data_IF_587841697363
#
_entry.id   IF_587841697363
#
_cell.length_a   1.000
_cell.length_b   1.000
_cell.length_c   1.000
_cell.angle_alpha   90.00
_cell.angle_beta   90.00
_cell.angle_gamma   90.00
#
_symmetry.space_group_name_H-M   'P 1'
#
loop_
_entity.id
_entity.type
_entity.pdbx_description
1 polymer ?
#
# COMPACT_ATOMS: atom_id res chain seq x y z
N UNK A 1 15.01 -16.78 35.25
CA UNK A 1 14.19 -16.99 34.56
C UNK A 1 13.75 -15.97 33.21
N UNK A 2 13.95 -16.22 32.30
CA UNK A 2 13.84 -15.33 31.53
C UNK A 2 12.04 -15.52 30.95
N UNK A 3 11.12 -14.62 31.35
CA UNK A 3 9.72 -14.39 30.58
C UNK A 3 9.56 -14.72 29.27
N UNK A 4 9.74 -15.36 28.23
CA UNK A 4 8.99 -14.91 26.63
C UNK A 4 7.58 -14.21 26.88
N UNK A 5 7.77 -12.43 26.68
CA UNK A 5 6.83 -11.78 26.57
C UNK A 5 6.22 -12.37 25.00
N UNK A 6 5.00 -13.01 25.57
CA UNK A 6 3.85 -13.71 24.30
C UNK A 6 3.46 -12.50 23.13
N UNK A 7 4.52 -12.41 22.32
CA UNK A 7 4.51 -11.56 21.11
C UNK A 7 3.56 -11.80 19.99
N UNK A 8 2.67 -10.95 20.02
CA UNK A 8 1.76 -11.42 18.82
C UNK A 8 2.12 -10.35 17.16
N UNK A 9 2.30 -12.18 16.50
CA UNK A 9 2.77 -11.84 14.89
C UNK A 9 1.77 -11.73 14.05
N UNK A 10 1.78 -10.59 13.46
CA UNK A 10 0.89 -10.09 12.31
C UNK A 10 1.58 -10.56 10.88
N UNK A 11 0.53 -10.96 10.43
CA UNK A 11 1.18 -11.78 8.85
C UNK A 11 0.41 -10.93 7.55
N UNK A 12 0.91 -10.18 7.05
CA UNK A 12 0.50 -8.89 6.26
C UNK A 12 0.61 -9.17 4.58
N UNK A 13 -0.18 -9.93 3.78
CA UNK A 13 -0.09 -10.38 2.57
C UNK A 13 -0.54 -8.48 1.54
N UNK A 14 0.06 -7.95 0.80
CA UNK A 14 -0.49 -7.11 0.16
C UNK A 14 0.40 -7.05 -1.05
N UNK A 15 -0.22 -6.24 -2.16
CA UNK A 15 0.23 -6.28 -3.85
C UNK A 15 0.35 -4.43 -3.50
N UNK A 16 1.06 -4.02 -4.30
CA UNK A 16 1.11 -2.43 -4.68
C UNK A 16 0.01 -1.60 -5.92
N UNK A 17 -0.32 -2.61 -6.17
CA UNK A 17 -1.49 -2.45 -7.46
C UNK A 17 -2.62 -2.03 -7.25
N UNK A 18 -2.78 -2.78 -5.55
CA UNK A 18 -4.28 -2.90 -5.03
C UNK A 18 -4.37 -2.06 -3.97
N UNK A 19 -5.96 -0.86 -4.71
CA UNK A 19 -6.16 0.06 -3.68
C UNK A 19 -6.74 -0.29 -2.37
N UNK A 20 -7.38 -1.53 -2.29
CA UNK A 20 -7.51 -1.80 -0.79
C UNK A 20 -6.55 -2.29 0.28
N UNK A 21 -5.20 -2.49 -0.33
CA UNK A 21 -4.62 -3.22 0.30
C UNK A 21 -3.55 -0.94 1.22
N UNK A 22 -3.50 -0.34 0.43
CA UNK A 22 -3.34 0.71 0.44
C UNK A 22 -4.58 1.72 1.98
N UNK A 23 -5.46 1.36 1.71
CA UNK A 23 -6.72 1.85 2.72
C UNK A 23 -6.55 1.08 3.87
N UNK A 24 -6.14 -0.52 4.01
CA UNK A 24 -6.33 -1.78 4.98
C UNK A 24 -4.72 -1.35 5.52
N UNK A 25 -3.61 -0.83 4.92
CA UNK A 25 -2.82 -0.57 5.61
C UNK A 25 -2.89 1.24 6.58
N UNK A 26 -3.69 1.72 6.00
CA UNK A 26 -4.18 2.88 7.04
C UNK A 26 -5.02 2.53 8.38
N UNK A 27 -6.06 2.36 7.90
CA UNK A 27 -6.59 1.68 8.82
C UNK A 27 -5.98 0.78 10.13
N UNK A 28 -4.79 -0.08 9.38
CA UNK A 28 -4.04 -1.07 10.04
C UNK A 28 -3.23 -0.54 11.40
N UNK A 29 -2.49 0.91 10.60
CA UNK A 29 -1.60 1.45 11.67
C UNK A 29 -2.67 2.28 12.05
N UNK A 30 -3.76 2.77 11.75
CA UNK A 30 -4.61 3.78 13.32
C UNK A 30 -4.74 2.77 13.90
N UNK A 31 -5.39 1.76 13.48
CA UNK A 31 -5.80 0.51 14.50
C UNK A 31 -4.56 -0.34 15.91
N UNK A 32 -3.74 0.07 15.23
CA UNK A 32 -2.06 -0.26 16.17
C UNK A 32 -1.91 0.37 16.80
N UNK A 33 -1.75 1.73 16.43
CA UNK A 33 -1.47 3.02 16.66
C UNK A 33 -2.67 3.16 18.44
N UNK A 34 -3.53 2.49 18.20
CA UNK A 34 -5.10 2.92 19.02
C UNK A 34 -4.55 1.27 20.23
N UNK A 35 -3.53 0.12 19.59
CA UNK A 35 -3.23 -0.47 20.52
C UNK A 35 -2.38 -0.98 21.88
N UNK A 36 -3.12 -1.16 23.13
CA UNK A 36 -2.38 -0.80 24.29
C UNK A 36 -1.06 -1.41 24.38
N UNK A 37 -1.03 -3.02 23.62
CA UNK A 37 -0.17 -3.76 23.43
C UNK A 37 0.65 -3.88 21.89
N UNK A 38 0.65 -2.36 21.70
CA UNK A 38 1.22 -2.49 20.14
C UNK A 38 3.45 -3.26 19.89
N UNK A 39 3.56 -2.49 21.22
CA UNK A 39 5.17 -2.53 21.59
C UNK A 39 5.62 -4.34 21.60
N UNK A 40 4.26 -5.07 21.85
CA UNK A 40 4.44 -6.66 21.49
C UNK A 40 4.01 -7.27 20.22
N UNK A 41 3.76 -6.35 19.08
CA UNK A 41 2.99 -6.61 17.99
C UNK A 41 4.27 -6.49 16.98
N UNK A 42 4.40 -7.84 16.60
CA UNK A 42 5.44 -8.06 15.26
C UNK A 42 4.78 -8.06 14.59
N UNK A 43 5.01 -7.63 13.13
CA UNK A 43 4.35 -7.32 12.03
C UNK A 43 5.60 -8.23 10.80
N UNK A 44 4.72 -8.84 9.87
CA UNK A 44 5.67 -9.36 9.15
C UNK A 44 5.12 -9.33 7.60
N UNK A 45 5.33 -8.81 6.58
CA UNK A 45 5.06 -8.32 5.71
C UNK A 45 5.09 -9.29 4.47
N UNK A 46 4.19 -9.47 3.94
CA UNK A 46 4.81 -10.33 2.67
C UNK A 46 4.16 -9.85 1.09
N UNK A 47 4.80 -10.38 -0.17
CA UNK A 47 4.18 -10.06 -1.28
C UNK A 47 3.33 -11.05 -1.72
N UNK A 48 2.13 -10.70 -2.13
CA UNK A 48 1.21 -10.59 -3.33
C UNK A 48 1.02 -10.65 -4.66
N UNK A 49 1.22 -10.43 -5.75
CA UNK A 49 1.08 -10.63 -6.73
C UNK A 49 -0.54 -10.57 -8.08
N UNK A 50 -1.43 -9.92 -7.37
CA UNK A 50 -2.46 -9.78 -8.45
C UNK A 50 -2.28 -10.43 -9.58
N UNK A 51 -1.18 -9.12 -10.60
CA UNK A 51 -1.24 -9.25 -11.81
C UNK A 51 0.15 -10.35 -12.26
N UNK A 52 0.64 -10.89 -11.60
CA UNK A 52 1.94 -11.47 -11.93
C UNK A 52 2.22 -12.20 -13.21
N UNK A 53 3.06 -11.84 -14.31
CA UNK A 53 3.30 -11.97 -15.31
C UNK A 53 2.30 -11.04 -16.56
N UNK A 54 1.69 -10.50 -15.80
CA UNK A 54 0.57 -9.21 -16.52
C UNK A 54 1.27 -8.27 -17.32
N UNK A 55 1.52 -8.03 -18.52
CA UNK A 55 2.13 -6.01 -19.33
C UNK A 55 1.06 -5.01 -18.24
N UNK A 56 2.05 -4.41 -17.79
CA UNK A 56 0.76 -3.22 -17.56
C UNK A 56 -0.20 -2.33 -18.23
N UNK A 57 -1.58 -2.31 -17.68
CA UNK A 57 -2.35 -1.60 -18.85
C UNK A 57 -3.00 -0.31 -17.54
N UNK A 58 -3.40 0.07 -18.23
CA UNK A 58 -4.61 1.18 -17.53
C UNK A 58 -5.54 0.74 -16.18
N UNK A 59 -5.42 0.92 -15.52
CA UNK A 59 -6.35 0.72 -14.24
C UNK A 59 -7.64 0.26 -14.37
N UNK A 60 -7.88 1.13 -15.01
CA UNK A 60 -9.82 1.44 -15.54
C UNK A 60 -9.75 -0.05 -16.44
N UNK A 61 -9.03 -0.09 -17.61
CA UNK A 61 -9.30 -0.98 -18.60
C UNK A 61 -8.99 -2.73 -18.18
N UNK A 62 -8.31 -2.21 -16.94
CA UNK A 62 -7.83 -4.09 -16.24
C UNK A 62 -9.09 -4.45 -15.65
N UNK A 63 -9.44 -3.18 -14.57
CA UNK A 63 -10.89 -3.52 -13.55
C UNK A 63 -12.00 -3.89 -14.75
N UNK A 64 -12.14 -3.34 -16.04
CA UNK A 64 -13.58 -3.69 -16.63
C UNK A 64 -13.10 -5.16 -17.09
N UNK A 65 -11.61 -5.42 -17.94
CA UNK A 65 -11.50 -6.72 -18.10
C UNK A 65 -11.92 -7.53 -16.86
N UNK A 66 -11.78 -7.27 -15.28
CA UNK A 66 -11.56 -8.32 -14.59
C UNK A 66 -13.09 -8.33 -13.93
N UNK A 67 -13.46 -7.50 -13.98
CA UNK A 67 -14.98 -7.73 -13.55
C UNK A 67 -16.18 -7.64 -14.68
N UNK A 68 -15.84 -7.57 -15.87
CA UNK A 68 -16.82 -7.77 -16.95
C UNK A 68 -18.03 -6.53 -17.64
N UNK A 69 -17.52 -5.56 -16.98
CA UNK A 69 -18.39 -4.12 -17.46
C UNK A 69 -18.07 -2.92 -16.88
N UNK A 70 -17.80 -1.85 -18.05
CA UNK A 70 -17.70 -0.77 -17.97
C UNK A 70 -18.41 -0.12 -16.36
N UNK A 71 -19.91 -0.62 -16.41
CA UNK A 71 -20.73 -0.11 -14.67
C UNK A 71 -20.01 -1.13 -13.69
N UNK A 72 -19.67 -2.05 -13.80
CA UNK A 72 -19.14 -2.67 -12.46
C UNK A 72 -18.09 -2.21 -12.09
N UNK A 73 -17.21 -1.82 -12.79
CA UNK A 73 -15.88 -0.76 -12.49
C UNK A 73 -15.57 0.25 -12.08
N UNK A 74 -16.71 0.91 -12.80
CA UNK A 74 -17.26 2.33 -11.69
C UNK A 74 -17.74 2.37 -10.87
N UNK A 75 -18.50 1.30 -10.70
CA UNK A 75 -19.12 0.76 -9.10
C UNK A 75 -17.93 0.49 -8.00
N UNK A 76 -17.02 -0.21 -8.48
CA UNK A 76 -16.02 -0.44 -7.88
C UNK A 76 -15.10 0.53 -7.65
N UNK A 77 -15.03 1.43 -8.31
CA UNK A 77 -13.44 2.53 -8.32
C UNK A 77 -14.58 3.44 -7.38
N UNK A 78 -15.89 4.03 -7.12
CA UNK A 78 -15.90 4.65 -6.98
C UNK A 78 -16.37 4.40 -5.17
N UNK A 79 -16.49 3.01 -4.67
CA UNK A 79 -16.17 2.38 -3.77
C UNK A 79 -15.17 2.68 -2.90
N UNK A 80 -13.98 2.51 -3.84
CA UNK A 80 -12.66 2.61 -3.59
C UNK A 80 -12.31 3.93 -3.20
N UNK A 81 -12.58 5.08 -4.06
CA UNK A 81 -12.24 6.34 -4.20
C UNK A 81 -12.83 7.33 -2.83
N UNK A 82 -14.24 6.54 -2.45
CA UNK A 82 -15.08 6.80 -0.71
C UNK A 82 -14.33 6.16 -0.02
N UNK A 83 -13.59 5.06 0.12
CA UNK A 83 -13.36 4.60 1.52
C UNK A 83 -11.49 5.07 1.34
N UNK A 84 -10.91 5.50 0.65
CA UNK A 84 -9.77 6.29 0.40
C UNK A 84 -9.73 7.60 1.00
N UNK A 85 -10.92 8.13 0.67
CA UNK A 85 -11.32 9.70 1.22
C UNK A 85 -11.78 9.78 2.74
N UNK A 86 -12.28 8.37 2.67
CA UNK A 86 -12.18 8.34 4.50
C UNK A 86 -11.03 8.15 5.44
N UNK A 87 -9.65 7.90 4.60
CA UNK A 87 -8.54 7.74 5.23
C UNK A 87 -7.46 8.48 4.88
N UNK A 88 -7.98 9.29 4.41
CA UNK A 88 -6.95 10.61 3.70
C UNK A 88 -5.94 10.23 2.18
N UNK A 89 -6.89 9.12 1.70
CA UNK A 89 -6.34 8.84 0.17
C UNK A 89 -7.44 9.67 -1.00
N UNK A 90 -6.26 10.31 -2.03
CA UNK A 90 -7.27 10.59 -3.00
C UNK A 90 -6.60 9.81 -3.87
N UNK A 91 -7.56 8.93 -4.60
CA UNK A 91 -7.06 8.22 -5.79
C UNK A 91 -7.39 8.94 -7.09
N UNK A 92 -6.61 8.55 -8.38
CA UNK A 92 -6.41 9.25 -9.85
C UNK A 92 -6.45 7.81 -10.68
N UNK A 93 -7.55 7.13 -10.79
CA UNK A 93 -7.79 6.16 -10.96
C UNK A 93 -7.22 6.55 -12.76
N UNK A 94 -7.55 7.43 -13.48
CA UNK A 94 -7.36 7.71 -15.08
C UNK A 94 -5.39 7.98 -15.12
N UNK A 95 -4.73 7.78 -14.18
CA UNK A 95 -3.17 7.17 -13.87
C UNK A 95 -2.67 6.32 -13.41
N UNK A 96 -3.61 5.72 -12.63
CA UNK A 96 -3.36 4.26 -12.66
C UNK A 96 -2.95 2.75 -13.06
N UNK A 97 -1.75 2.53 -13.14
CA UNK A 97 -1.62 1.45 -14.27
C UNK A 97 -1.72 0.00 -13.11
N UNK A 98 -2.65 -0.89 -13.81
CA UNK A 98 -2.07 -2.56 -13.51
C UNK A 98 -1.49 -3.46 -14.09
N UNK A 99 -0.64 -4.03 -13.13
CA UNK A 99 0.54 -5.03 -14.19
C UNK A 99 1.53 -5.15 -13.04
N UNK A 100 2.28 -6.81 -13.35
CA UNK A 100 3.08 -7.15 -12.12
C UNK A 100 3.98 -6.18 -11.64
N UNK A 101 4.00 -6.89 -10.52
CA UNK A 101 4.53 -6.01 -9.35
C UNK A 101 5.99 -7.02 -8.78
N UNK A 102 6.84 -7.25 -9.22
CA UNK A 102 7.91 -8.73 -9.50
C UNK A 102 8.82 -7.83 -9.01
N UNK A 103 9.38 -6.50 -9.41
CA UNK A 103 10.16 -5.65 -9.01
C UNK A 103 10.25 -4.70 -8.21
N UNK A 104 8.92 -4.35 -7.87
CA UNK A 104 8.85 -3.51 -6.83
C UNK A 104 8.89 -4.28 -5.91
N UNK A 105 8.31 -5.95 -5.46
CA UNK A 105 8.58 -6.66 -4.42
C UNK A 105 10.17 -6.81 -3.98
N UNK A 106 10.67 -7.09 -5.39
CA UNK A 106 11.35 -7.43 -5.03
C UNK A 106 12.82 -5.93 -4.10
N UNK A 107 12.50 -4.97 -4.58
CA UNK A 107 12.92 -3.46 -4.42
C UNK A 107 12.41 -3.47 -2.61
N UNK A 108 11.32 -3.87 -2.46
CA UNK A 108 10.86 -3.48 -0.74
C UNK A 108 11.01 -4.95 0.06
N UNK A 109 11.76 -6.47 -1.04
CA UNK A 109 12.68 -7.03 0.19
C UNK A 109 13.89 -6.45 0.45
N UNK A 110 14.71 -5.67 -0.43
CA UNK A 110 15.85 -4.87 -0.18
C UNK A 110 15.77 -4.16 1.00
N UNK A 111 14.87 -3.22 0.82
CA UNK A 111 14.79 -1.48 1.32
C UNK A 111 14.06 -2.06 3.21
N UNK A 112 13.60 -3.46 3.40
CA UNK A 112 13.59 -4.45 4.38
C UNK A 112 14.92 -4.02 4.94
N UNK A 113 16.21 -5.11 4.31
CA UNK A 113 17.13 -5.09 4.89
C UNK A 113 17.92 -3.53 5.39
N UNK A 114 17.47 -2.59 4.67
CA UNK A 114 18.18 -1.23 5.27
C UNK A 114 17.35 -0.54 6.41
N UNK A 115 16.10 -1.28 6.63
CA UNK A 115 15.02 -0.42 7.40
C UNK A 115 14.22 0.62 6.75
N UNK A 116 14.31 0.82 5.72
CA UNK A 116 13.20 1.90 4.96
C UNK A 116 12.19 0.97 4.00
N UNK A 117 11.86 0.08 4.53
CA UNK A 117 10.59 -1.03 3.58
C UNK A 117 9.00 0.17 3.12
N UNK A 118 8.87 0.52 4.61
CA UNK A 118 7.53 1.20 4.70
C UNK A 118 7.70 2.58 4.19
N UNK A 119 8.65 3.44 3.88
CA UNK A 119 8.62 4.92 2.81
C UNK A 119 8.85 4.26 1.88
N UNK A 120 9.61 3.20 1.15
CA UNK A 120 9.48 2.95 0.02
C UNK A 120 8.15 2.27 -0.59
N UNK A 121 7.11 1.59 0.24
CA UNK A 121 6.17 1.12 0.38
C UNK A 121 4.58 2.32 -0.01
N UNK A 122 4.87 2.63 0.71
CA UNK A 122 4.07 4.57 1.13
C UNK A 122 4.09 5.36 -0.42
N UNK A 123 5.48 5.39 -0.98
CA UNK A 123 6.05 5.80 -2.03
C UNK A 123 5.72 5.06 -3.32
N UNK A 124 5.71 4.15 -3.31
CA UNK A 124 5.04 3.37 -4.39
C UNK A 124 3.58 3.47 -4.98
N UNK A 125 2.80 3.12 -3.42
CA UNK A 125 1.25 3.49 -3.56
C UNK A 125 0.81 4.80 -3.92
N UNK A 126 1.77 6.10 -3.83
CA UNK A 126 1.67 7.04 -4.18
C UNK A 126 2.13 7.24 -5.34
N UNK A 127 3.14 6.57 -6.15
CA UNK A 127 3.33 6.55 -7.23
C UNK A 127 2.68 5.92 -8.75
N UNK A 128 1.82 5.32 -7.97
CA UNK A 128 1.14 4.33 -8.63
C UNK A 128 -0.60 5.61 -8.53
N UNK A 129 -0.46 6.26 -7.74
CA UNK A 129 -2.01 6.80 -8.15
C UNK A 129 -2.01 8.21 -7.88
N UNK A 130 -1.53 8.81 -9.31
CA UNK A 130 -1.11 10.39 -9.36
C UNK A 130 -2.08 11.29 -9.30
N UNK A 131 -2.61 11.37 -8.17
CA UNK A 131 -2.85 13.28 -7.51
C UNK A 131 -2.78 13.49 -6.07
N UNK A 132 -1.21 13.09 -5.90
CA UNK A 132 -0.93 13.78 -4.71
C UNK A 132 -0.58 15.24 -4.84
N UNK A 133 -1.48 15.99 -4.24
CA UNK A 133 -0.95 17.40 -3.76
C UNK A 133 0.29 17.49 -3.14
N UNK A 134 1.49 17.04 -3.36
CA UNK A 134 2.39 16.65 -2.36
C UNK A 134 2.70 18.54 -2.29
N UNK A 135 2.31 18.73 -1.58
CA UNK A 135 3.05 19.88 -0.61
C UNK A 135 4.17 19.12 0.21
N UNK A 136 4.67 19.31 -0.84
CA UNK A 136 6.48 18.49 0.01
C UNK A 136 7.26 19.65 0.89
N UNK A 137 6.94 19.83 1.36
CA UNK A 137 7.50 20.76 2.91
C UNK A 137 8.30 19.68 3.67
N UNK A 138 9.61 19.60 2.39
CA UNK A 138 10.81 18.87 2.76
C UNK A 138 11.56 19.63 3.91
N UNK A 139 11.34 19.46 5.31
CA UNK A 139 11.57 20.03 6.32
C UNK A 139 13.48 19.55 6.03
N UNK A 140 14.41 20.55 5.79
CA UNK A 140 15.70 20.58 5.38
C UNK A 140 16.26 20.61 6.85
N UNK A 141 16.32 20.12 7.65
CA UNK A 141 16.48 20.31 9.04
C UNK A 141 16.64 19.14 9.38
N UNK A 142 17.59 18.29 9.30
CA UNK A 142 18.44 17.16 9.04
C UNK A 142 20.31 17.37 9.37
N UNK A 143 21.25 17.88 9.61
CA UNK A 143 22.75 18.09 9.42
C UNK A 143 23.02 16.41 9.22
N UNK A 144 23.49 16.14 7.98
CA UNK A 144 24.56 14.81 8.20
C UNK A 144 25.84 15.39 7.91
N UNK A 145 27.01 14.22 8.58
CA UNK A 145 28.21 14.61 8.98
C UNK A 145 29.21 14.66 7.40
#
# INVERSE_FOLDING_TARGET
MQTLKPTLTIDIWSDLVCPWCWIAKKRFEQGLNRFEFRDQVVIRHHSYRLAGGTPAMPFKDAIVKKLGSQHSAELMMNQVGTAGKSEGLIYNFDGMMFGDTEDAHTLLVAARKAGIADAVEERFYHAVSPKVALSLTVSSSLPWP
#
